data_IF_602274349706
#
_entry.id   IF_602274349706
#
_cell.length_a   1.000
_cell.length_b   1.000
_cell.length_c   1.000
_cell.angle_alpha   90.00
_cell.angle_beta   90.00
_cell.angle_gamma   90.00
#
_symmetry.space_group_name_H-M   'P 1'
#
loop_
_entity.id
_entity.type
_entity.pdbx_description
1 polymer ?
#
# COMPACT_ATOMS: atom_id res chain seq x y z
N UNK A 1 -10.64 23.64 -15.90
CA UNK A 1 -10.12 22.14 -16.02
C UNK A 1 -10.47 21.14 -15.36
N UNK A 2 -11.44 20.05 -15.20
CA UNK A 2 -11.64 19.36 -13.93
C UNK A 2 -10.02 18.32 -13.63
N UNK A 3 -9.81 18.48 -12.27
CA UNK A 3 -8.73 17.62 -12.04
C UNK A 3 -8.83 16.40 -11.54
N UNK A 4 -8.28 15.42 -12.24
CA UNK A 4 -8.61 13.56 -12.00
C UNK A 4 -7.94 13.34 -11.15
N UNK A 5 -7.84 12.65 -9.89
CA UNK A 5 -6.90 11.46 -9.37
C UNK A 5 -7.44 9.92 -9.53
N UNK A 6 -6.61 9.16 -9.82
CA UNK A 6 -6.77 7.29 -10.03
C UNK A 6 -5.67 6.90 -8.44
N UNK A 7 -6.59 6.25 -7.83
CA UNK A 7 -6.20 5.46 -6.58
C UNK A 7 -6.09 4.15 -7.08
N UNK A 8 -5.13 3.18 -6.56
CA UNK A 8 -5.04 2.08 -6.74
C UNK A 8 -4.67 1.21 -5.14
N UNK A 9 -5.46 0.36 -5.18
CA UNK A 9 -4.96 0.00 -3.56
C UNK A 9 -5.11 -1.69 -3.26
N UNK A 10 -4.30 -1.86 -2.98
CA UNK A 10 -4.09 -3.15 -2.35
C UNK A 10 -4.21 -3.37 -0.72
N UNK A 11 -4.91 -4.73 -0.04
CA UNK A 11 -4.95 -5.54 1.26
C UNK A 11 -4.61 -7.00 1.40
N UNK A 12 -4.25 -7.07 2.73
CA UNK A 12 -4.34 -8.54 3.46
C UNK A 12 -3.59 -9.39 2.21
N UNK A 13 -2.15 -8.43 1.98
CA UNK A 13 -1.18 -9.84 1.03
C UNK A 13 -1.04 -10.58 1.89
N UNK A 14 -0.62 -10.61 3.22
CA UNK A 14 -0.97 -11.29 4.31
C UNK A 14 1.49 -12.22 4.00
N UNK A 15 2.07 -11.61 3.32
CA UNK A 15 3.24 -11.81 2.95
C UNK A 15 3.29 -12.87 1.97
N UNK A 16 2.20 -13.12 1.31
CA UNK A 16 2.15 -13.99 -0.32
C UNK A 16 3.25 -13.22 -1.21
N UNK A 17 4.48 -13.23 -1.11
CA UNK A 17 5.55 -12.59 -1.82
C UNK A 17 5.35 -12.97 -3.38
N UNK A 18 5.18 -14.50 -3.60
CA UNK A 18 4.75 -15.47 -4.87
C UNK A 18 3.57 -14.56 -5.78
N UNK A 19 2.71 -13.60 -4.90
CA UNK A 19 1.54 -12.91 -5.66
C UNK A 19 2.41 -11.68 -6.39
N UNK A 20 3.09 -10.59 -6.12
CA UNK A 20 3.40 -9.53 -6.18
C UNK A 20 4.00 -9.34 -7.71
N UNK A 21 5.07 -10.18 -8.56
CA UNK A 21 5.45 -10.17 -9.36
C UNK A 21 4.13 -10.29 -10.48
N UNK A 22 3.36 -10.58 -10.23
CA UNK A 22 1.92 -10.43 -11.20
C UNK A 22 1.02 -9.38 -11.17
N UNK A 23 1.21 -9.23 -9.95
CA UNK A 23 0.28 -7.65 -9.17
C UNK A 23 0.72 -6.53 -10.08
N UNK A 24 2.02 -6.73 -10.12
CA UNK A 24 2.79 -5.58 -10.61
C UNK A 24 2.92 -5.57 -11.19
N UNK A 25 2.69 -6.47 -12.83
CA UNK A 25 2.10 -6.32 -13.81
C UNK A 25 0.69 -5.80 -14.30
N UNK A 26 -0.24 -5.98 -13.67
CA UNK A 26 -1.63 -5.65 -13.53
C UNK A 26 -1.78 -4.05 -13.34
N UNK A 27 -0.94 -3.71 -12.02
CA UNK A 27 -0.74 -1.97 -11.30
C UNK A 27 -0.21 -1.77 -12.92
N UNK A 28 1.12 -1.89 -13.59
CA UNK A 28 1.68 -1.36 -14.03
C UNK A 28 1.03 -0.96 -15.43
N UNK A 29 -0.20 -1.92 -15.78
CA UNK A 29 -1.19 -1.76 -17.08
C UNK A 29 -2.53 -1.04 -16.90
N UNK A 30 -2.75 -0.66 -15.46
CA UNK A 30 -3.96 -0.24 -14.68
C UNK A 30 -3.19 1.79 -14.80
N UNK A 31 -1.98 1.65 -14.27
CA UNK A 31 -1.24 3.21 -14.54
C UNK A 31 -1.18 3.44 -15.45
N UNK A 32 -1.00 2.72 -16.32
CA UNK A 32 -0.67 3.28 -18.15
C UNK A 32 -2.26 3.24 -18.68
N UNK A 33 -3.36 2.42 -18.21
CA UNK A 33 -4.89 2.76 -18.43
C UNK A 33 -5.79 4.17 -17.55
N UNK A 34 -5.08 4.51 -16.54
CA UNK A 34 -5.83 5.83 -16.07
C UNK A 34 -5.84 6.97 -16.76
N UNK A 35 -4.58 7.45 -17.75
CA UNK A 35 -4.47 8.82 -18.21
C UNK A 35 -4.45 9.95 -17.03
N UNK A 36 -4.41 9.74 -15.80
CA UNK A 36 -4.49 10.73 -14.94
C UNK A 36 -3.27 10.76 -13.21
N UNK A 37 -2.68 11.45 -13.01
CA UNK A 37 -2.05 11.24 -11.87
C UNK A 37 -2.56 9.70 -10.79
N UNK A 38 -1.81 9.22 -10.37
CA UNK A 38 -2.17 7.87 -9.55
C UNK A 38 -1.54 7.78 -8.28
N UNK A 39 -2.47 7.53 -7.65
CA UNK A 39 -1.77 6.82 -6.13
C UNK A 39 -1.67 5.17 -5.95
N UNK A 40 -0.49 5.01 -5.50
CA UNK A 40 -0.64 3.22 -5.08
C UNK A 40 -0.42 2.93 -3.74
N UNK A 41 -1.37 2.40 -2.96
CA UNK A 41 -1.43 2.62 -1.53
C UNK A 41 -1.63 0.75 -1.33
N UNK A 42 -1.18 0.86 0.27
CA UNK A 42 -1.64 -0.77 0.83
C UNK A 42 -2.66 -0.16 1.85
N UNK A 43 -3.86 -0.99 1.84
CA UNK A 43 -4.75 -0.35 3.01
C UNK A 43 -4.77 -1.37 4.58
N UNK A 44 -3.07 -2.22 4.67
CA UNK A 44 -2.46 -2.75 5.62
C UNK A 44 -3.08 -4.35 5.57
N UNK A 45 -1.95 -4.90 6.89
CA UNK A 45 -1.66 -6.56 6.55
C UNK A 45 -1.28 -7.08 5.24
N UNK A 46 -0.47 -6.52 4.61
CA UNK A 46 0.67 -6.97 3.97
C UNK A 46 1.90 -8.18 4.46
N UNK A 47 2.14 -8.09 5.70
CA UNK A 47 2.54 -9.35 6.68
C UNK A 47 2.08 -9.67 7.26
N UNK A 48 2.37 -11.36 7.75
CA UNK A 48 1.39 -11.95 8.91
C UNK A 48 2.87 -13.00 9.82
N UNK A 49 2.74 -12.95 11.11
CA UNK A 49 3.57 -13.39 11.48
C UNK A 49 4.00 -14.99 11.68
N UNK A 50 2.87 -15.49 11.09
CA UNK A 50 2.65 -17.04 10.68
C UNK A 50 3.47 -17.43 9.04
N UNK A 51 3.82 -16.19 8.88
CA UNK A 51 4.72 -16.06 7.28
C UNK A 51 6.51 -16.00 7.89
N UNK A 52 6.80 -17.29 7.66
CA UNK A 52 8.20 -17.12 8.40
C UNK A 52 9.16 -15.90 7.66
N UNK A 53 9.37 -15.36 6.51
CA UNK A 53 10.09 -14.53 6.22
C UNK A 53 9.64 -12.61 6.85
N UNK A 54 7.89 -12.80 6.81
CA UNK A 54 7.45 -11.51 8.01
C UNK A 54 8.05 -11.78 9.21
N UNK A 55 7.97 -12.83 10.13
CA UNK A 55 8.44 -13.13 11.64
C UNK A 55 10.14 -12.73 11.68
N UNK A 56 10.51 -13.21 10.32
CA UNK A 56 12.37 -13.16 10.60
C UNK A 56 12.60 -11.92 10.22
N UNK A 57 11.67 -10.81 9.50
CA UNK A 57 12.34 -9.62 9.78
C UNK A 57 11.51 -8.35 10.33
N UNK A 58 11.04 -8.89 11.38
CA UNK A 58 9.75 -8.33 12.09
C UNK A 58 8.71 -7.17 11.38
N UNK A 59 7.89 -7.88 10.25
CA UNK A 59 7.13 -7.45 9.25
C UNK A 59 7.58 -6.33 8.18
N UNK A 60 8.88 -6.53 7.94
CA UNK A 60 9.41 -5.61 7.03
C UNK A 60 9.69 -6.36 5.11
N UNK A 61 9.59 -7.68 5.33
CA UNK A 61 10.04 -8.24 4.39
C UNK A 61 9.10 -7.49 2.95
N UNK A 62 7.69 -7.75 3.42
CA UNK A 62 6.95 -7.54 2.33
C UNK A 62 6.98 -5.63 1.65
N UNK A 63 7.34 -5.17 2.72
CA UNK A 63 7.07 -3.25 2.64
C UNK A 63 8.38 -2.98 2.05
N UNK A 64 9.28 -3.85 1.90
CA UNK A 64 10.32 -4.02 0.76
C UNK A 64 10.10 -4.02 -0.53
N UNK A 65 9.34 -4.67 -0.89
CA UNK A 65 8.71 -5.13 -2.65
C UNK A 65 7.96 -4.44 -3.09
N UNK A 66 6.98 -3.81 -1.92
CA UNK A 66 5.99 -2.89 -2.14
C UNK A 66 6.88 -1.47 -2.48
N UNK A 67 7.54 -1.27 -1.52
CA UNK A 67 8.32 0.02 -2.15
C UNK A 67 9.29 -0.36 -3.66
N UNK A 68 9.47 -0.99 -3.68
CA UNK A 68 10.14 -1.01 -5.32
C UNK A 68 8.83 -1.35 -6.29
N UNK A 69 8.16 -1.52 -5.96
CA UNK A 69 6.64 -1.62 -7.04
C UNK A 69 6.22 0.00 -7.31
N UNK A 70 6.82 0.88 -5.91
CA UNK A 70 6.54 2.18 -6.12
C UNK A 70 4.97 3.00 -5.50
N UNK A 71 4.75 1.56 -4.37
CA UNK A 71 3.67 2.47 -3.58
C UNK A 71 4.16 3.54 -2.71
N UNK A 72 3.44 4.55 -2.61
CA UNK A 72 3.38 5.90 -2.25
C UNK A 72 3.36 5.59 -0.30
N UNK A 73 2.07 4.42 0.02
CA UNK A 73 2.25 4.53 1.21
C UNK A 73 1.26 3.31 1.67
N UNK A 74 1.93 3.22 2.64
CA UNK A 74 1.37 1.44 3.45
C UNK A 74 0.61 1.88 5.11
N UNK A 75 -0.32 1.16 5.19
CA UNK A 75 -0.91 0.84 6.73
C UNK A 75 0.27 -0.12 7.36
N UNK A 76 0.59 -0.11 8.29
CA UNK A 76 1.36 -0.63 9.03
C UNK A 76 0.95 -1.06 10.18
N UNK A 77 0.15 -0.49 10.94
CA UNK A 77 -0.88 -0.92 12.34
C UNK A 77 -0.67 -2.19 12.04
N UNK A 78 -0.32 -2.81 13.45
CA UNK A 78 -0.60 -4.17 13.96
C UNK A 78 0.37 -5.21 13.67
N UNK A 79 1.52 -4.90 12.93
CA UNK A 79 2.05 -6.03 12.01
C UNK A 79 3.56 -5.66 11.97
N UNK A 80 4.40 -4.22 11.99
CA UNK A 80 5.54 -3.39 12.10
C UNK A 80 6.08 -3.11 13.47
N UNK A 81 6.97 -3.84 13.58
CA UNK A 81 7.69 -3.27 15.14
C UNK A 81 7.96 -1.96 15.03
N UNK A 82 8.37 -1.26 16.52
CA UNK A 82 8.64 -0.03 16.29
C UNK A 82 10.32 -0.08 15.56
N UNK A 83 11.20 -1.14 16.11
CA UNK A 83 12.67 -1.86 15.30
C UNK A 83 12.48 -1.50 14.49
N UNK A 84 11.54 -2.65 13.54
CA UNK A 84 11.52 -2.54 12.10
C UNK A 84 11.17 -1.63 11.44
N UNK A 85 10.18 -0.43 11.85
CA UNK A 85 10.31 0.81 11.63
C UNK A 85 10.92 1.09 11.49
N UNK A 86 12.21 1.56 12.26
CA UNK A 86 13.30 2.48 12.57
C UNK A 86 14.34 1.70 11.16
N UNK A 87 14.56 0.61 11.26
CA UNK A 87 15.30 0.15 9.89
C UNK A 87 14.46 0.51 8.82
N UNK A 88 13.64 0.57 8.66
CA UNK A 88 13.31 1.09 7.19
C UNK A 88 13.51 2.56 6.98
N UNK A 89 12.86 2.67 8.10
CA UNK A 89 13.26 4.43 7.51
C UNK A 89 14.94 4.99 7.42
N UNK A 90 15.29 4.22 8.39
CA UNK A 90 17.26 4.22 7.91
C UNK A 90 17.41 4.03 6.51
N UNK A 91 17.00 2.87 6.05
CA UNK A 91 17.15 2.36 4.62
C UNK A 91 16.61 3.50 3.16
N UNK A 92 16.23 4.24 3.55
CA UNK A 92 15.58 5.18 2.63
C UNK A 92 14.24 4.99 1.97
N UNK A 93 13.42 4.05 2.39
CA UNK A 93 12.36 4.19 1.52
C UNK A 93 11.53 5.09 0.86
N UNK A 94 11.00 4.88 0.01
CA UNK A 94 10.17 6.14 -0.86
C UNK A 94 8.75 6.12 -0.48
N UNK A 95 8.30 4.87 -0.06
CA UNK A 95 6.97 4.98 0.85
C UNK A 95 6.57 5.10 2.18
N UNK A 96 5.94 5.72 2.29
CA UNK A 96 4.82 6.19 3.61
C UNK A 96 5.03 5.19 4.58
N UNK A 97 5.28 5.05 6.28
CA UNK A 97 4.65 3.71 6.66
C UNK A 97 4.18 4.68 7.81
N UNK A 98 2.49 3.87 7.20
CA UNK A 98 1.61 5.28 8.26
C UNK A 98 0.80 3.60 9.20
N UNK A 99 1.33 4.72 10.59
CA UNK A 99 1.04 3.94 11.98
C UNK A 99 -0.35 5.07 12.56
N UNK A 100 -0.82 4.41 13.42
CA UNK A 100 -1.45 5.50 14.73
C UNK A 100 -0.77 6.82 14.84
N UNK A 101 -1.54 7.92 14.75
CA UNK A 101 -0.94 9.29 14.37
C UNK A 101 -0.38 9.78 13.03
N UNK A 102 0.33 9.09 12.71
CA UNK A 102 0.97 9.57 11.47
C UNK A 102 0.12 10.04 10.08
N UNK A 103 0.95 10.94 9.06
CA UNK A 103 0.35 11.20 8.14
C UNK A 103 1.12 11.24 7.03
N UNK A 104 1.03 11.24 6.20
CA UNK A 104 1.63 11.50 4.54
C UNK A 104 0.39 12.75 3.79
N UNK A 105 1.17 13.56 3.36
CA UNK A 105 0.45 14.72 2.45
C UNK A 105 1.31 15.19 1.23
N UNK A 106 0.70 15.40 0.24
CA UNK A 106 0.94 16.37 -0.69
C UNK A 106 0.14 17.46 -0.98
N UNK A 107 0.24 17.83 -2.54
CA UNK A 107 -1.07 19.13 -2.72
C UNK A 107 -2.00 18.44 -2.89
N UNK A 108 -2.94 17.53 -3.19
CA UNK A 108 -3.67 17.39 -3.45
C UNK A 108 -4.68 16.22 -2.31
N UNK A 109 -3.42 15.70 -1.87
CA UNK A 109 -4.34 14.49 -0.41
C UNK A 109 -3.60 14.49 0.40
N UNK A 110 -3.88 13.92 1.83
CA UNK A 110 -3.92 13.48 3.14
C UNK A 110 -4.23 12.03 3.42
N UNK A 111 -2.93 11.67 3.82
CA UNK A 111 -3.59 9.52 3.72
C UNK A 111 -3.09 9.56 5.46
N UNK A 112 -3.89 8.96 6.21
CA UNK A 112 -3.80 8.13 7.09
C UNK A 112 -3.93 6.45 7.69
N UNK A 113 -3.37 6.39 7.95
CA UNK A 113 -3.83 4.34 8.52
C UNK A 113 -5.24 4.52 9.63
N UNK A 114 -6.01 5.74 9.96
CA UNK A 114 -7.18 6.01 10.58
C UNK A 114 -7.73 6.70 10.51
N UNK A 115 -9.14 6.91 10.76
CA UNK A 115 -10.01 8.06 10.75
C UNK A 115 -9.41 8.97 11.50
N UNK A 116 -9.32 10.20 11.38
CA UNK A 116 -9.04 11.55 12.42
C UNK A 116 -9.49 12.50 11.72
N UNK A 117 -9.50 13.26 12.74
CA UNK A 117 -10.72 14.69 12.36
C UNK A 117 -9.44 15.62 11.56
N UNK A 118 -9.18 15.35 10.44
CA UNK A 118 -8.41 16.45 10.14
C UNK A 118 -8.82 17.55 9.03
N UNK A 119 -8.47 18.70 9.66
CA UNK A 119 -8.99 20.42 8.38
C UNK A 119 -7.72 20.68 7.55
N UNK A 120 -8.19 19.67 6.18
CA UNK A 120 -7.47 19.42 4.81
C UNK A 120 -8.15 20.19 4.09
N UNK A 121 -8.45 21.49 3.73
CA UNK A 121 -9.27 22.02 2.67
C UNK A 121 -8.72 22.02 1.67
N UNK A 122 -9.89 21.70 0.38
CA UNK A 122 -8.97 21.45 -1.41
C UNK A 122 -8.27 20.09 -0.91
N UNK A 123 -7.93 18.98 -0.07
CA UNK A 123 -7.73 17.66 -0.15
C UNK A 123 -8.28 16.52 0.13
N UNK A 124 -8.21 15.38 -0.36
CA UNK A 124 -9.07 14.10 -0.01
C UNK A 124 -8.03 13.93 1.27
N UNK A 125 -9.25 13.68 1.97
CA UNK A 125 -8.47 13.10 3.18
C UNK A 125 -8.35 11.02 2.91
N UNK A 126 -7.35 10.28 2.65
CA UNK A 126 -7.76 8.87 2.05
C UNK A 126 -7.36 8.30 3.82
N UNK A 127 -8.09 7.04 4.19
CA UNK A 127 -8.16 6.51 4.95
C UNK A 127 -7.73 4.68 4.77
N UNK A 128 -6.21 4.52 5.20
CA UNK A 128 -5.76 3.36 4.79
C UNK A 128 -6.38 2.22 5.63
N UNK A 129 -7.55 2.28 6.32
CA UNK A 129 -8.30 1.20 6.80
C UNK A 129 -9.49 0.71 6.03
N UNK A 130 -9.32 -0.37 5.39
CA UNK A 130 -10.68 -0.71 4.70
C UNK A 130 -12.10 -0.91 5.95
N UNK A 131 -13.04 -0.61 4.96
CA UNK A 131 -14.19 -0.48 5.40
C UNK A 131 -15.07 -1.67 4.42
N UNK A 132 -15.95 -1.63 5.00
CA UNK A 132 -17.20 -2.37 4.08
C UNK A 132 -17.26 -2.14 2.64
N UNK A 133 -17.41 -0.77 2.45
CA UNK A 133 -17.72 -0.06 1.34
C UNK A 133 -16.84 0.73 1.15
N UNK A 134 -16.66 1.13 -0.09
CA UNK A 134 -15.47 2.40 -0.57
C UNK A 134 -16.63 3.49 -0.44
N UNK A 135 -16.53 4.61 0.06
CA UNK A 135 -17.42 5.96 0.08
C UNK A 135 -16.29 7.25 0.23
N UNK A 136 -16.96 8.25 -0.48
CA UNK A 136 -16.41 9.51 -0.02
C UNK A 136 -17.36 10.78 0.70
N UNK A 137 -16.96 10.68 1.57
CA UNK A 137 -17.91 11.53 2.90
C UNK A 137 -16.91 13.09 3.32
N UNK A 138 -17.72 14.54 2.84
CA UNK A 138 -17.39 15.42 3.44
C UNK A 138 -15.66 15.33 3.05
N UNK A 139 -15.37 14.96 2.22
CA UNK A 139 -13.54 15.13 1.45
C UNK A 139 -12.75 13.31 2.08
N UNK A 140 -13.29 12.98 2.98
CA UNK A 140 -12.53 11.65 3.32
C UNK A 140 -12.83 10.83 2.62
N UNK A 141 -12.36 10.20 2.12
CA UNK A 141 -12.22 8.55 0.86
C UNK A 141 -12.06 7.77 2.35
N UNK A 142 -12.57 6.68 2.40
CA UNK A 142 -13.22 4.84 2.47
C UNK A 142 -12.88 3.99 1.60
N UNK A 143 -11.67 3.21 2.15
CA UNK A 143 -11.44 2.41 0.95
C UNK A 143 -12.35 0.88 1.47
N UNK A 144 -13.14 0.62 0.37
CA UNK A 144 -13.72 -0.68 0.72
C UNK A 144 -13.09 -1.92 0.58
N UNK A 145 -12.88 -2.94 1.61
CA UNK A 145 -12.41 -4.52 1.94
C UNK A 145 -12.35 -4.73 0.09
N UNK A 146 -11.04 -5.09 0.28
CA UNK A 146 -10.75 -6.40 -1.03
C UNK A 146 -9.95 -7.26 -0.25
N UNK A 147 -9.61 -8.68 -0.79
CA UNK A 147 -9.42 -9.47 -1.04
C UNK A 147 -8.10 -9.75 -1.50
N UNK A 148 -6.93 -11.02 -0.71
CA UNK A 148 -5.49 -11.33 -1.38
C UNK A 148 -5.91 -11.67 -2.76
N UNK A 149 -4.88 -10.65 -3.66
CA UNK A 149 -4.80 -10.74 -5.33
C UNK A 149 -6.02 -9.83 -5.87
N UNK A 150 -6.80 -8.80 -5.24
CA UNK A 150 -7.44 -7.79 -5.69
C UNK A 150 -6.76 -6.46 -5.54
N UNK A 151 -7.42 -5.74 -6.62
CA UNK A 151 -7.07 -4.43 -6.65
C UNK A 151 -8.03 -3.22 -6.67
N UNK A 152 -8.12 -2.35 -5.76
CA UNK A 152 -9.17 -1.48 -5.68
C UNK A 152 -8.87 -0.39 -6.14
N UNK A 153 -9.95 -0.54 -7.08
CA UNK A 153 -9.72 1.60 -8.19
C UNK A 153 -10.55 2.14 -7.72
N UNK A 154 -9.99 3.21 -7.48
CA UNK A 154 -10.64 4.47 -7.37
C UNK A 154 -10.85 5.78 -8.45
N UNK A 155 -11.92 6.55 -8.79
CA UNK A 155 -11.22 7.61 -9.78
C UNK A 155 -12.05 8.88 -9.08
N UNK A 156 -10.89 9.65 -8.53
CA UNK A 156 -11.87 11.05 -8.15
C UNK A 156 -11.87 11.68 -9.30
N UNK A 157 -12.81 12.87 -8.69
CA UNK A 157 -12.84 14.49 -9.79
C UNK A 157 -13.01 15.69 -9.00
N UNK A 158 -12.21 16.61 -9.34
CA UNK A 158 -11.88 17.95 -8.63
C UNK A 158 -12.29 19.12 -9.88
N UNK A 159 -13.94 19.32 -9.75
CA UNK A 159 -14.06 20.67 -10.47
C UNK A 159 -13.36 21.90 -10.03
N UNK A 160 -12.69 22.37 -10.59
CA UNK A 160 -11.57 23.79 -10.42
C UNK A 160 -12.71 24.71 -9.65
N UNK A 161 -11.95 24.99 -8.32
CA UNK A 161 -12.65 26.57 -7.96
C UNK A 161 -13.74 26.29 -7.30
N UNK A 162 -14.44 24.54 -7.03
CA UNK A 162 -15.55 24.91 -5.81
C UNK A 162 -14.79 24.25 -4.66
N UNK A 163 -14.04 22.94 -5.25
CA UNK A 163 -13.07 21.95 -3.69
C UNK A 163 -13.52 21.07 -3.81
N UNK A 164 -14.94 20.83 -4.43
CA UNK A 164 -16.21 19.61 -4.22
C UNK A 164 -15.57 18.84 -5.27
N UNK A 165 -15.05 17.59 -4.37
CA UNK A 165 -14.41 16.54 -4.57
C UNK A 165 -15.76 15.05 -4.90
N UNK A 166 -16.07 14.61 -5.92
CA UNK A 166 -16.45 13.72 -6.61
C UNK A 166 -15.91 12.20 -6.46
N UNK A 167 -16.46 11.12 -5.98
CA UNK A 167 -16.35 9.74 -6.15
C UNK A 167 -16.70 9.81 -7.69
N UNK A 168 -16.38 9.33 -8.87
CA UNK A 168 -16.40 9.17 -10.37
C UNK A 168 -16.68 7.70 -10.60
N UNK A 169 -15.78 6.93 -9.50
CA UNK A 169 -15.79 5.74 -9.89
C UNK A 169 -15.24 4.42 -9.02
N UNK A 170 -15.60 3.55 -8.08
CA UNK A 170 -15.02 2.59 -7.49
C UNK A 170 -15.31 1.45 -8.29
N UNK A 171 -14.05 0.41 -7.89
CA UNK A 171 -14.31 -1.18 -8.35
C UNK A 171 -13.16 -2.01 -7.60
N UNK A 172 -13.07 -3.19 -7.79
CA UNK A 172 -12.44 -4.11 -7.49
C UNK A 172 -12.20 -5.09 -8.78
N UNK A 173 -11.03 -4.97 -9.20
CA UNK A 173 -10.49 -5.89 -10.17
C UNK A 173 -9.98 -7.33 -9.38
N UNK A 174 -10.33 -8.48 -9.24
CA UNK A 174 -9.14 -9.37 -9.32
C UNK A 174 -8.27 -10.15 -10.37
N UNK A 175 -7.18 -9.99 -9.81
CA UNK A 175 -5.85 -10.41 -10.68
C UNK A 175 -5.90 -11.70 -11.20
N UNK A 176 -5.92 -11.31 -12.93
CA UNK A 176 -6.16 -12.70 -13.61
C UNK A 176 -4.83 -13.70 -13.37
N UNK A 177 -5.29 -14.99 -13.36
CA UNK A 177 -4.70 -16.64 -12.75
C UNK A 177 -3.67 -16.69 -14.25
N UNK A 178 -3.99 -15.89 -15.32
CA UNK A 178 -2.81 -16.30 -16.19
C UNK A 178 -1.73 -14.95 -16.13
N UNK A 179 -1.94 -14.25 -15.53
CA UNK A 179 -1.05 -12.99 -15.78
C UNK A 179 0.52 -13.28 -15.25
N UNK A 180 1.66 -13.12 -16.58
CA UNK A 180 2.77 -13.29 -16.34
C UNK A 180 3.68 -12.73 -15.36
N UNK A 181 4.50 -13.48 -14.43
CA UNK A 181 5.26 -12.99 -13.52
C UNK A 181 6.21 -11.54 -14.01
N UNK A 182 6.66 -10.58 -13.49
CA UNK A 182 7.33 -9.57 -13.77
C UNK A 182 9.02 -10.08 -13.14
N UNK A 183 9.96 -10.36 -13.86
CA UNK A 183 10.96 -10.58 -13.47
C UNK A 183 12.26 -9.71 -12.59
N UNK A 184 11.54 -8.85 -12.75
CA UNK A 184 12.48 -7.60 -12.18
C UNK A 184 11.96 -7.98 -10.45
N UNK A 185 10.65 -8.00 -10.12
CA UNK A 185 9.91 -7.88 -8.63
C UNK A 185 10.44 -9.40 -8.34
N UNK A 186 10.41 -10.56 -9.09
CA UNK A 186 11.15 -11.60 -8.74
C UNK A 186 12.61 -11.54 -8.13
N UNK A 187 13.43 -11.03 -9.09
CA UNK A 187 14.84 -10.50 -8.16
C UNK A 187 14.79 -9.78 -6.85
N UNK A 188 14.00 -8.89 -6.88
CA UNK A 188 13.62 -7.94 -5.63
C UNK A 188 12.93 -8.92 -4.18
N UNK A 189 12.14 -9.91 -4.96
CA UNK A 189 11.98 -10.87 -3.88
C UNK A 189 13.31 -11.68 -3.39
N UNK A 190 13.44 -12.57 -4.35
CA UNK A 190 15.07 -13.30 -4.09
C UNK A 190 15.44 -12.60 -2.69
N UNK A 191 16.30 -11.15 -3.36
CA UNK A 191 17.03 -10.43 -2.11
C UNK A 191 16.56 -10.57 -0.62
N UNK A 192 15.18 -10.24 -0.77
CA UNK A 192 14.32 -10.03 0.61
C UNK A 192 14.14 -11.48 1.22
N UNK A 193 14.36 -12.48 0.42
CA UNK A 193 13.93 -13.60 1.11
C UNK A 193 15.69 -14.30 1.27
N UNK A 194 16.68 -13.73 0.72
CA UNK A 194 18.01 -14.50 1.32
C UNK A 194 18.73 -13.30 2.30
N UNK A 195 18.07 -12.08 2.83
CA UNK A 195 17.83 -11.07 3.70
C UNK A 195 17.05 -11.58 4.79
N UNK A 196 15.93 -11.96 5.08
CA UNK A 196 15.50 -13.27 5.96
C UNK A 196 15.90 -13.96 6.04
N UNK A 197 16.64 -15.08 5.37
CA UNK A 197 17.47 -15.91 5.79
C UNK A 197 18.20 -15.38 6.63
N UNK A 198 19.17 -14.61 6.28
CA UNK A 198 20.32 -14.06 6.93
C UNK A 198 20.22 -13.73 8.21
N UNK A 199 19.08 -13.04 8.52
CA UNK A 199 18.05 -12.83 10.04
C UNK A 199 18.03 -13.85 10.81
N UNK A 200 17.06 -14.86 10.26
CA UNK A 200 16.95 -16.07 11.20
C UNK A 200 18.19 -16.85 11.76
N UNK A 201 18.87 -16.64 10.74
CA UNK A 201 20.33 -16.94 10.91
C UNK A 201 21.48 -16.62 12.76
N UNK A 202 21.14 -15.70 12.04
CA UNK A 202 22.02 -14.77 13.20
C UNK A 202 21.46 -14.59 14.54
N UNK A 203 19.68 -14.19 14.62
CA UNK A 203 18.83 -14.48 15.67
C UNK A 203 19.13 -15.83 15.99
N UNK A 204 19.34 -16.91 16.00
CA UNK A 204 19.55 -18.39 15.99
C UNK A 204 20.54 -18.49 17.06
N UNK A 205 21.97 -17.10 16.79
CA UNK A 205 23.31 -17.39 17.44
C UNK A 205 22.80 -17.17 19.05
N UNK A 206 22.09 -16.74 19.89
CA UNK A 206 22.15 -15.43 20.37
C UNK A 206 21.53 -16.46 22.01
N UNK A 207 20.64 -17.52 21.79
CA UNK A 207 20.48 -18.75 23.11
C UNK A 207 20.74 -19.73 22.92
N UNK A 208 22.57 -19.90 23.02
CA UNK A 208 23.36 -21.18 23.17
C UNK A 208 24.30 -20.04 24.32
#
# INVERSE_FOLDING_TARGET
MEQTLTIFYTANLRGDLNLLPRLYILLRRLKQEAGSPTLLLDAGRACDDSVWHCAATGGRSTLLVLDAMGYTAANVSGYLTPAGRTQLTNNLLGMALLDQGDRWENEQVVITAREASIAAPGKVHIVLACDEHTALNQGTLRLGTVETGQVGVIRLSSASGTGHLSLLRDNVLTLPSATPPDPTIAGTIEFVLAEARYHRRKGGSSDR
#
